data_IF_857618370661
#
_entry.id   IF_857618370661
#
_cell.length_a   1.000
_cell.length_b   1.000
_cell.length_c   1.000
_cell.angle_alpha   90.00
_cell.angle_beta   90.00
_cell.angle_gamma   90.00
#
_symmetry.space_group_name_H-M   'P 1'
#
loop_
_entity.id
_entity.type
_entity.pdbx_description
1 polymer ?
#
# COMPACT_ATOMS: atom_id res chain seq x y z
N UNK A 1 6.56 -2.43 -34.65
CA UNK A 1 5.36 -2.11 -33.50
C UNK A 1 5.62 -2.60 -32.30
N UNK A 2 6.59 -1.32 -31.29
CA UNK A 2 6.43 -1.28 -30.06
C UNK A 2 5.10 -2.05 -29.15
N UNK A 3 4.54 -3.02 -28.60
CA UNK A 3 3.76 -2.95 -27.62
C UNK A 3 3.77 -2.12 -26.74
N UNK A 4 3.24 -0.96 -26.25
CA UNK A 4 3.34 -0.33 -25.19
C UNK A 4 2.01 -1.15 -24.15
N UNK A 5 2.45 -1.78 -23.44
CA UNK A 5 2.19 -2.45 -22.58
C UNK A 5 1.23 -0.79 -21.18
N UNK A 6 0.19 -0.99 -21.26
CA UNK A 6 -0.35 0.42 -20.71
C UNK A 6 -0.85 -0.73 -19.70
N UNK A 7 -0.39 -0.45 -18.63
CA UNK A 7 -0.66 -0.90 -17.48
C UNK A 7 -1.54 0.21 -16.72
N UNK A 8 -3.13 0.35 -17.61
CA UNK A 8 -4.47 0.18 -16.44
C UNK A 8 -3.95 -0.62 -15.95
N UNK A 9 -4.67 -0.30 -14.48
CA UNK A 9 -5.37 -0.54 -13.27
C UNK A 9 -5.82 -2.66 -13.57
N UNK A 10 -4.05 -2.74 -13.25
CA UNK A 10 -4.42 -4.47 -12.33
C UNK A 10 -3.80 -4.34 -11.15
N UNK A 11 -4.89 -5.01 -10.40
CA UNK A 11 -4.92 -4.82 -9.14
C UNK A 11 -3.47 -5.67 -9.05
N UNK A 12 -2.32 -5.62 -7.93
CA UNK A 12 -1.70 -6.53 -7.81
C UNK A 12 -2.12 -7.75 -7.79
N UNK A 13 -2.00 -9.16 -8.38
CA UNK A 13 -2.25 -10.24 -8.09
C UNK A 13 -1.34 -10.45 -7.09
N UNK A 14 -1.60 -9.98 -5.62
CA UNK A 14 -1.52 -10.50 -4.59
C UNK A 14 -1.53 -12.27 -4.59
N UNK A 15 -0.91 -13.03 -4.98
CA UNK A 15 -1.62 -14.13 -4.95
C UNK A 15 -2.38 -14.86 -3.55
N UNK A 16 -3.72 -14.94 -3.67
CA UNK A 16 -4.71 -15.26 -2.84
C UNK A 16 -4.52 -16.37 -2.06
N UNK A 17 -3.42 -15.74 -1.03
CA UNK A 17 -3.28 -16.49 0.37
C UNK A 17 -4.40 -16.05 1.60
N UNK A 18 -5.93 -16.20 1.66
CA UNK A 18 -6.28 -16.28 2.51
C UNK A 18 -6.21 -16.18 4.15
N UNK A 19 -6.07 -14.54 3.91
CA UNK A 19 -6.17 -14.32 5.63
C UNK A 19 -5.05 -14.46 7.09
N UNK A 20 -3.65 -14.97 6.23
CA UNK A 20 -2.51 -15.16 6.70
C UNK A 20 -1.76 -14.09 7.11
N UNK A 21 -1.49 -14.10 7.97
CA UNK A 21 -0.97 -12.64 8.73
C UNK A 21 0.50 -12.51 8.35
N UNK A 22 0.83 -11.22 7.10
CA UNK A 22 1.81 -11.13 6.47
C UNK A 22 2.67 -10.46 7.37
N UNK A 23 3.85 -11.53 7.79
CA UNK A 23 5.00 -11.26 8.61
C UNK A 23 6.08 -10.55 7.88
N UNK A 24 5.71 -10.29 6.89
CA UNK A 24 6.54 -9.33 5.74
C UNK A 24 6.31 -7.74 5.90
N UNK A 25 7.15 -7.10 6.91
CA UNK A 25 6.59 -5.92 7.32
C UNK A 25 7.69 -4.75 6.54
N UNK A 26 8.35 -4.85 4.93
CA UNK A 26 9.22 -4.87 4.15
C UNK A 26 9.59 -3.04 5.11
N UNK A 27 10.83 -2.66 4.67
CA UNK A 27 11.45 -1.08 4.98
C UNK A 27 11.41 -0.20 3.55
N UNK A 28 10.85 1.12 3.64
CA UNK A 28 11.10 1.53 2.44
C UNK A 28 12.56 1.80 1.91
N UNK A 29 12.98 1.61 0.65
CA UNK A 29 14.54 1.37 0.20
C UNK A 29 14.14 2.69 -0.67
N UNK A 30 13.50 2.86 -1.16
CA UNK A 30 13.23 4.09 -2.13
C UNK A 30 11.97 4.80 -2.36
N UNK A 31 12.26 5.85 -2.93
CA UNK A 31 11.32 6.45 -3.07
C UNK A 31 11.57 8.15 -4.47
N UNK A 32 11.12 7.99 -5.23
CA UNK A 32 11.25 9.06 -6.57
C UNK A 32 10.20 9.46 -6.75
N UNK A 33 9.79 10.79 -7.26
CA UNK A 33 8.93 11.34 -8.52
C UNK A 33 9.73 10.89 -10.02
N UNK A 34 8.28 10.79 -10.69
CA UNK A 34 8.58 10.98 -11.97
C UNK A 34 7.49 11.50 -12.44
N UNK A 35 7.74 12.45 -13.47
CA UNK A 35 7.11 12.91 -14.78
C UNK A 35 6.71 12.42 -15.88
N UNK A 36 5.90 11.90 -16.20
CA UNK A 36 4.79 10.97 -17.36
C UNK A 36 4.17 11.61 -18.02
N UNK A 37 4.47 11.98 -19.38
CA UNK A 37 3.71 12.68 -19.89
C UNK A 37 2.66 11.49 -20.67
N UNK A 38 1.63 12.39 -20.69
CA UNK A 38 0.84 11.64 -21.46
C UNK A 38 -0.16 12.31 -22.47
N UNK A 39 -0.85 11.86 -23.36
CA UNK A 39 -1.75 12.34 -24.33
C UNK A 39 -3.05 13.90 -23.86
N UNK A 40 -2.86 13.80 -22.46
CA UNK A 40 -4.17 14.58 -22.32
C UNK A 40 -3.23 15.32 -20.79
N UNK A 41 -1.44 15.63 -20.94
CA UNK A 41 -0.57 16.29 -20.36
C UNK A 41 0.35 15.63 -19.55
N UNK A 42 0.93 16.25 -18.40
CA UNK A 42 2.42 15.52 -17.43
C UNK A 42 1.95 15.02 -17.00
N UNK A 43 1.63 13.80 -15.97
CA UNK A 43 1.32 13.53 -14.91
C UNK A 43 2.35 13.06 -13.82
N UNK A 44 2.41 13.59 -12.78
CA UNK A 44 3.24 13.32 -11.61
C UNK A 44 3.22 11.52 -10.88
N UNK A 45 4.06 10.59 -10.99
CA UNK A 45 4.04 9.14 -10.38
C UNK A 45 5.07 9.06 -9.30
N UNK A 46 4.54 8.97 -8.30
CA UNK A 46 5.75 8.58 -7.56
C UNK A 46 5.84 7.16 -7.52
N UNK A 47 6.80 6.28 -7.35
CA UNK A 47 8.00 5.39 -7.13
C UNK A 47 7.86 5.29 -5.82
N UNK A 48 8.00 4.15 -4.82
CA UNK A 48 8.29 3.51 -3.86
C UNK A 48 8.83 2.23 -3.66
N UNK A 49 9.99 1.75 -3.11
CA UNK A 49 10.07 0.59 -2.96
C UNK A 49 10.32 0.34 -1.50
N UNK A 50 10.34 -1.02 -1.02
CA UNK A 50 10.10 -2.00 -0.04
C UNK A 50 11.02 -3.29 -0.14
N UNK A 51 12.01 -3.41 0.86
CA UNK A 51 12.46 -4.59 0.70
C UNK A 51 12.27 -4.74 2.36
N UNK A 52 12.10 -6.60 2.29
CA UNK A 52 12.07 -7.51 3.05
C UNK A 52 12.94 -8.28 2.83
N UNK A 53 14.14 -8.70 4.09
CA UNK A 53 14.94 -10.04 3.77
C UNK A 53 15.88 -9.54 2.28
N UNK A 54 16.00 -9.82 1.43
CA UNK A 54 16.54 -10.05 0.20
C UNK A 54 15.53 -9.56 -0.47
N UNK A 55 14.22 -9.00 -0.73
CA UNK A 55 13.76 -8.91 -1.67
C UNK A 55 13.05 -7.83 -1.58
N UNK A 56 12.78 -6.64 -2.99
CA UNK A 56 12.75 -5.82 -3.05
C UNK A 56 11.66 -5.79 -4.12
N UNK A 57 10.31 -4.89 -3.18
CA UNK A 57 9.05 -4.81 -4.31
C UNK A 57 9.17 -3.44 -4.66
N UNK A 58 8.78 -2.83 -5.89
CA UNK A 58 8.22 -1.66 -6.11
C UNK A 58 6.98 -1.04 -6.32
N UNK A 59 6.21 -0.03 -5.98
CA UNK A 59 4.69 0.15 -5.87
C UNK A 59 5.16 1.65 -6.89
N UNK A 60 3.89 2.22 -7.66
CA UNK A 60 3.39 2.95 -8.16
C UNK A 60 2.25 3.79 -7.81
N UNK A 61 2.19 4.73 -7.89
CA UNK A 61 1.57 5.64 -7.20
C UNK A 61 1.28 7.35 -8.37
N UNK A 62 -0.30 7.23 -8.71
CA UNK A 62 -0.41 8.16 -9.55
C UNK A 62 -0.67 9.76 -8.66
N UNK A 63 0.18 10.57 -8.72
CA UNK A 63 -0.02 11.81 -8.21
C UNK A 63 1.73 12.07 -7.24
N UNK A 64 1.63 13.03 -6.72
CA UNK A 64 2.65 13.48 -6.09
C UNK A 64 2.30 13.62 -4.09
N UNK A 65 3.49 12.38 -3.88
CA UNK A 65 2.95 11.83 -2.70
C UNK A 65 4.07 12.03 -2.12
N UNK A 66 4.99 13.46 -1.60
CA UNK A 66 5.99 14.03 -1.08
C UNK A 66 5.46 14.08 0.37
N UNK A 67 6.27 13.95 1.24
CA UNK A 67 5.44 13.86 2.84
C UNK A 67 5.55 12.34 3.29
N UNK A 68 5.34 11.71 2.59
CA UNK A 68 5.21 9.90 2.46
C UNK A 68 6.58 8.93 2.38
N UNK A 69 7.89 9.59 2.15
CA UNK A 69 9.19 9.01 1.80
C UNK A 69 9.41 7.70 2.83
N UNK A 70 8.88 8.17 4.09
CA UNK A 70 9.45 7.59 5.34
C UNK A 70 8.06 6.43 5.83
N UNK A 71 6.56 6.60 5.22
CA UNK A 71 5.42 6.03 5.22
C UNK A 71 5.32 5.44 3.78
N UNK A 72 4.40 4.84 3.91
CA UNK A 72 4.15 3.58 2.79
C UNK A 72 4.31 2.23 2.71
N UNK A 73 4.93 1.66 3.70
CA UNK A 73 5.13 0.38 4.04
C UNK A 73 3.98 -0.55 4.28
N UNK A 74 3.63 -1.62 3.99
CA UNK A 74 3.06 -2.15 4.28
C UNK A 74 2.04 -2.34 5.93
N UNK A 75 0.99 -2.27 6.23
CA UNK A 75 0.62 -2.77 7.61
C UNK A 75 -0.92 -3.52 7.77
N UNK A 76 -1.60 -3.89 8.85
CA UNK A 76 -2.73 -4.46 8.40
C UNK A 76 -3.49 -3.92 10.00
N UNK A 77 -4.76 -2.91 9.41
CA UNK A 77 -5.16 -2.38 10.58
C UNK A 77 -6.42 -2.60 11.52
N UNK A 78 -6.26 -3.94 11.34
CA UNK A 78 -6.98 -5.03 12.24
C UNK A 78 -5.91 -6.15 12.72
N UNK A 79 -4.84 -6.48 12.51
CA UNK A 79 -4.03 -6.89 13.46
C UNK A 79 -2.24 -5.76 13.18
N UNK A 80 -2.48 -4.68 13.97
CA UNK A 80 -1.22 -4.14 13.72
C UNK A 80 -0.10 -4.85 14.07
N UNK A 81 0.04 -6.00 14.57
CA UNK A 81 1.15 -6.90 14.73
C UNK A 81 1.49 -7.76 13.64
N UNK A 82 2.64 -8.24 12.91
CA UNK A 82 3.64 -7.89 13.34
C UNK A 82 4.44 -6.26 12.44
N UNK A 83 3.67 -5.64 11.47
CA UNK A 83 3.61 -5.16 10.38
C UNK A 83 3.28 -4.01 11.47
N UNK A 84 4.09 -2.95 12.15
CA UNK A 84 3.74 -1.95 12.99
C UNK A 84 4.71 -0.54 11.95
N UNK A 85 3.64 0.31 11.90
CA UNK A 85 3.73 1.54 10.58
C UNK A 85 5.33 2.26 11.97
N UNK A 86 5.99 3.20 11.25
CA UNK A 86 6.83 4.16 11.72
C UNK A 86 6.14 4.78 12.31
N UNK A 87 6.96 5.64 13.63
CA UNK A 87 6.67 6.67 14.50
C UNK A 87 5.89 7.79 13.60
N UNK A 88 4.98 8.54 13.52
CA UNK A 88 4.40 9.45 12.58
C UNK A 88 3.59 9.20 11.77
N UNK A 89 3.50 7.65 11.66
CA UNK A 89 2.52 7.10 10.66
C UNK A 89 1.47 6.30 10.69
N UNK A 90 0.38 6.40 10.43
CA UNK A 90 -1.22 5.98 10.45
C UNK A 90 -1.34 4.49 9.72
N UNK A 91 -1.86 3.39 10.20
CA UNK A 91 -2.27 2.59 9.49
C UNK A 91 -3.29 2.50 8.84
N UNK A 92 -3.58 2.81 7.75
CA UNK A 92 -5.07 3.30 6.78
C UNK A 92 -5.47 2.11 5.88
N UNK A 93 -6.69 1.48 6.32
CA UNK A 93 -6.81 0.39 5.40
C UNK A 93 -7.31 0.89 3.53
N UNK A 94 -6.96 -0.10 3.14
CA UNK A 94 -7.06 0.00 1.56
C UNK A 94 -8.57 0.32 1.41
N UNK A 95 -9.43 0.37 0.67
CA UNK A 95 -10.82 0.84 -0.43
C UNK A 95 -11.03 -1.16 -0.78
N UNK A 96 -12.58 -1.70 -0.27
CA UNK A 96 -12.43 -2.56 -0.15
C UNK A 96 -11.84 -4.04 0.45
N UNK A 97 -10.88 -3.55 1.00
CA UNK A 97 -10.06 -4.65 1.60
C UNK A 97 -9.38 -4.16 3.19
N UNK A 98 -10.08 -4.44 4.20
CA UNK A 98 -10.05 -3.67 5.69
C UNK A 98 -9.09 -4.28 6.51
N UNK A 99 -8.45 -5.83 5.81
CA UNK A 99 -7.72 -6.37 6.49
C UNK A 99 -5.87 -6.00 5.70
N UNK A 100 -6.24 -5.48 4.53
CA UNK A 100 -4.72 -4.41 3.95
C UNK A 100 -5.01 -3.13 4.02
N UNK A 101 -3.79 -2.59 4.76
CA UNK A 101 -3.68 -1.14 4.96
C UNK A 101 -2.31 -0.51 4.83
N UNK A 102 -1.85 0.31 4.50
CA UNK A 102 -0.61 1.09 4.03
C UNK A 102 -0.57 2.33 5.45
N UNK A 103 0.91 2.31 5.60
CA UNK A 103 1.29 3.26 6.46
C UNK A 103 1.27 4.86 5.97
N UNK A 104 0.52 5.73 6.23
CA UNK A 104 0.55 6.96 5.67
C UNK A 104 1.08 8.05 6.80
N UNK A 105 1.48 9.22 6.32
CA UNK A 105 2.12 10.51 7.38
C UNK A 105 0.55 10.68 7.52
N UNK A 106 0.15 11.42 8.85
CA UNK A 106 -0.51 12.44 8.92
C UNK A 106 -0.69 13.36 8.29
N UNK A 107 -1.41 14.42 8.10
CA UNK A 107 -1.68 15.62 7.34
C UNK A 107 -1.48 15.65 5.73
N UNK A 108 -0.95 14.69 5.35
CA UNK A 108 -0.58 14.43 3.89
C UNK A 108 -1.71 14.10 3.43
N UNK A 109 -1.64 14.22 1.50
CA UNK A 109 -2.53 13.73 0.65
C UNK A 109 -2.65 12.23 0.66
N UNK A 110 -3.59 11.53 0.66
CA UNK A 110 -3.62 10.08 0.89
C UNK A 110 -3.23 9.31 -0.56
N UNK A 111 -2.67 8.13 -0.65
CA UNK A 111 -2.17 7.80 -2.06
C UNK A 111 -4.00 7.34 -2.64
N UNK A 112 -3.84 7.09 -3.68
CA UNK A 112 -5.64 6.20 -3.86
C UNK A 112 -5.83 5.37 -3.77
N UNK A 113 -7.08 4.73 -3.83
CA UNK A 113 -7.65 3.39 -2.51
C UNK A 113 -7.05 3.46 -1.26
N UNK A 114 -6.25 4.27 -0.27
CA UNK A 114 -6.42 4.83 1.00
C UNK A 114 -7.73 5.11 1.11
N UNK A 115 -8.42 4.95 2.43
CA UNK A 115 -9.41 5.17 2.86
C UNK A 115 -9.37 6.00 4.63
N UNK A 116 -9.34 6.77 5.04
CA UNK A 116 -9.58 7.52 6.55
C UNK A 116 -11.08 6.64 6.98
N UNK A 117 -10.72 5.82 7.73
CA UNK A 117 -11.81 4.99 8.93
C UNK A 117 -11.03 3.28 8.97
N UNK A 118 -12.14 3.13 10.82
CA UNK A 118 -11.21 1.62 10.39
C UNK A 118 -12.60 1.06 9.76
N UNK A 119 -12.49 0.39 8.87
CA UNK A 119 -13.56 -0.56 8.50
C UNK A 119 -13.69 -1.86 8.87
N UNK A 120 -14.69 -1.80 9.71
CA UNK A 120 -15.13 -2.88 10.85
C UNK A 120 -14.26 -4.00 10.31
N UNK A 121 -13.15 -4.38 11.07
CA UNK A 121 -12.93 -5.94 11.11
C UNK A 121 -13.47 -6.89 11.49
N UNK A 122 -13.80 -7.83 10.55
CA UNK A 122 -14.97 -8.49 10.89
C UNK A 122 -14.03 -9.57 12.08
N UNK A 123 -14.00 -10.00 13.44
CA UNK A 123 -14.16 -10.65 14.30
C UNK A 123 -14.16 -11.94 13.63
N UNK A 124 -13.50 -12.91 13.46
CA UNK A 124 -14.18 -14.10 13.32
C UNK A 124 -13.95 -14.91 14.56
N UNK A 125 -15.56 -14.81 14.67
CA UNK A 125 -15.88 -14.93 16.12
C UNK A 125 -15.81 -16.65 15.77
N UNK A 126 -14.69 -17.11 16.39
CA UNK A 126 -14.59 -18.74 16.23
C UNK A 126 -15.59 -19.44 15.98
N UNK A 127 -15.61 -20.35 15.27
CA UNK A 127 -16.96 -21.61 14.38
C UNK A 127 -16.73 -22.44 15.93
N UNK A 128 -17.72 -21.90 16.52
CA UNK A 128 -17.93 -23.05 18.32
C UNK A 128 -18.42 -24.19 17.36
N UNK A 129 -16.72 -25.09 17.58
CA UNK A 129 -17.54 -26.99 17.02
C UNK A 129 -18.60 -27.22 18.33
N UNK A 130 -20.14 -27.61 17.38
CA UNK A 130 -20.52 -28.79 17.91
C UNK A 130 -20.17 -29.97 17.61
#
# INVERSE_FOLDING_TARGET
LVLHESFGILGTSVQQKSGARSHKCGRISGFVLSAVSTNSGTVTVTHSSLTYENVTVQFEYIGNYTGHERCLSTCDPCHPGPCTCRPECECLPMKGYPSVGRCVRKGTPLPDGVERGMRRCKNKEGKKRN
#
